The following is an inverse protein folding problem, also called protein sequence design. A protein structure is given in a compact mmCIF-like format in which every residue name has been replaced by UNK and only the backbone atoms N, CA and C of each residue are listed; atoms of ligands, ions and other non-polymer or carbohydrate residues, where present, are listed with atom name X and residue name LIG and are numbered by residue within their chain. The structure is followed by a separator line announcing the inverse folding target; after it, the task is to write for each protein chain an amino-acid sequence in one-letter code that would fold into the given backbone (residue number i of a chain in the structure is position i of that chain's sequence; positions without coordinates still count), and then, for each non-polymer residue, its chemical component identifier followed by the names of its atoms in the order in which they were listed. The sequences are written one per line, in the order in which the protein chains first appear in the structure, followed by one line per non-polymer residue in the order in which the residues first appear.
data_IF_902635881805
#
_entry.id   IF_902635881805
#
_cell.length_a   1.000
_cell.length_b   1.000
_cell.length_c   1.000
_cell.angle_alpha   90.00
_cell.angle_beta   90.00
_cell.angle_gamma   90.00
#
_symmetry.space_group_name_H-M   'P 1'
#
loop_
_entity.id
_entity.type
_entity.pdbx_description
1 polymer ?
#
# COMPACT_ATOMS: atom_id res chain seq x y z
N UNK A 1 12.44 -11.76 -13.04
CA UNK A 1 11.79 -10.43 -13.36
C UNK A 1 10.98 -10.02 -11.40
N UNK A 2 12.15 -8.74 -11.73
CA UNK A 2 12.39 -8.33 -9.87
C UNK A 2 10.91 -7.50 -9.65
N UNK A 3 9.56 -7.74 -9.08
CA UNK A 3 8.78 -7.32 -8.32
C UNK A 3 9.73 -6.41 -7.25
N UNK A 4 9.72 -5.35 -7.15
CA UNK A 4 10.05 -4.23 -6.06
C UNK A 4 9.56 -4.26 -5.52
N UNK A 5 9.55 -4.11 -3.99
CA UNK A 5 9.12 -4.26 -2.57
C UNK A 5 7.95 -2.83 -3.02
N UNK A 6 7.07 -2.93 -2.45
CA UNK A 6 6.01 -1.59 -2.16
C UNK A 6 6.85 -0.52 -1.60
N UNK A 7 6.73 0.09 -2.55
CA UNK A 7 7.33 1.83 -2.65
C UNK A 7 6.29 2.30 -1.66
N UNK A 8 6.42 2.57 -0.42
CA UNK A 8 5.88 3.49 0.44
C UNK A 8 6.00 4.63 -0.34
N UNK A 9 4.66 5.44 -0.17
CA UNK A 9 3.69 5.93 -1.18
C UNK A 9 5.45 7.73 -0.99
N UNK A 10 5.94 7.87 -1.88
CA UNK A 10 7.12 8.89 -2.07
C UNK A 10 6.36 10.22 -1.06
N UNK A 11 7.61 10.89 -0.24
CA UNK A 11 6.61 12.16 -0.02
C UNK A 11 7.05 13.02 -0.91
N UNK A 12 6.56 14.40 -0.76
CA UNK A 12 7.24 15.73 -1.65
C UNK A 12 8.59 16.25 -1.64
N UNK A 13 9.05 15.13 -1.13
CA UNK A 13 10.70 15.56 -0.61
C UNK A 13 11.50 14.39 -1.78
N UNK A 14 10.64 14.06 -2.54
CA UNK A 14 11.09 12.73 -3.77
C UNK A 14 9.84 13.66 -4.57
N UNK A 15 9.84 14.73 -5.28
CA UNK A 15 8.76 15.08 -5.85
C UNK A 15 8.55 13.96 -7.65
N UNK A 16 10.03 14.03 -8.19
CA UNK A 16 9.66 13.01 -9.30
C UNK A 16 9.24 11.82 -8.80
N UNK A 17 9.60 11.10 -7.65
CA UNK A 17 8.59 9.76 -7.29
C UNK A 17 7.59 9.82 -7.12
N UNK A 18 6.89 11.11 -6.49
CA UNK A 18 5.56 11.45 -6.37
C UNK A 18 4.71 11.44 -7.72
N UNK A 19 5.31 11.90 -8.90
CA UNK A 19 5.04 11.88 -10.27
C UNK A 19 4.54 10.87 -10.45
N UNK A 20 6.00 9.88 -11.13
CA UNK A 20 5.86 8.53 -10.86
C UNK A 20 4.92 7.91 -10.48
N UNK A 21 4.81 7.96 -8.94
CA UNK A 21 3.63 7.68 -8.35
C UNK A 21 2.22 7.58 -8.59
N UNK A 22 1.91 9.07 -9.12
CA UNK A 22 0.57 9.49 -9.75
C UNK A 22 0.34 8.41 -11.06
N UNK A 23 1.68 8.25 -11.90
CA UNK A 23 0.84 7.47 -12.91
C UNK A 23 0.76 6.08 -12.42
N UNK A 24 1.23 5.56 -11.23
CA UNK A 24 1.09 3.64 -10.87
C UNK A 24 -0.61 4.59 -10.95
N UNK A 25 -0.87 5.32 -10.47
CA UNK A 25 -2.90 5.28 -9.65
C UNK A 25 -3.52 5.85 -11.00
N UNK A 26 -3.09 6.74 -12.08
CA UNK A 26 -3.60 6.84 -13.45
C UNK A 26 -4.17 5.17 -14.20
N UNK A 27 -2.59 4.22 -14.09
CA UNK A 27 -2.86 2.99 -15.06
C UNK A 27 -3.83 2.26 -14.41
N UNK A 28 -4.23 2.55 -12.36
CA UNK A 28 -5.43 1.26 -11.93
C UNK A 28 -6.68 2.17 -12.25
N UNK A 29 -6.73 3.35 -12.39
CA UNK A 29 -7.88 3.99 -12.98
C UNK A 29 -8.26 3.68 -14.74
N UNK A 30 -7.50 3.98 -15.32
CA UNK A 30 -7.68 3.21 -16.58
C UNK A 30 -7.71 1.50 -16.87
N UNK A 31 -7.31 1.01 -16.09
CA UNK A 31 -7.57 -0.44 -16.09
C UNK A 31 -8.87 -0.51 -14.95
N UNK A 32 -9.55 -0.01 -14.67
CA UNK A 32 -10.99 -0.04 -14.02
C UNK A 32 -12.07 0.39 -15.28
N UNK A 33 -11.62 1.69 -15.84
CA UNK A 33 -12.49 1.50 -17.22
C UNK A 33 -12.58 0.34 -18.41
N UNK A 34 -11.60 -0.37 -17.80
CA UNK A 34 -11.69 -1.26 -19.40
C UNK A 34 -12.31 -2.32 -18.95
N UNK A 35 -12.24 -2.84 -17.05
CA UNK A 35 -12.62 -3.95 -16.86
C UNK A 35 -14.18 -3.44 -16.60
N UNK A 36 -15.12 -1.74 -16.34
CA UNK A 36 -15.91 -1.64 -16.54
C UNK A 36 -16.68 -1.81 -17.75
N UNK A 37 -16.11 -1.72 -18.95
CA UNK A 37 -16.63 -1.63 -20.10
C UNK A 37 -17.08 -3.02 -20.77
N UNK A 38 -15.81 -3.86 -20.02
CA UNK A 38 -16.58 -5.52 -20.18
C UNK A 38 -17.39 -6.21 -19.10
N UNK A 39 -17.46 -5.66 -18.10
CA UNK A 39 -18.68 -5.71 -17.18
C UNK A 39 -20.10 -5.33 -17.78
N UNK A 40 -20.64 -4.35 -17.61
CA UNK A 40 -21.60 -3.34 -18.33
C UNK A 40 -22.39 -4.07 -19.12
N UNK A 41 -21.92 -4.83 -20.35
CA UNK A 41 -22.80 -5.49 -21.50
C UNK A 41 -23.21 -7.26 -20.80
N UNK A 42 -22.69 -7.27 -19.38
CA UNK A 42 -23.57 -8.98 -18.64
C UNK A 42 -24.14 -8.44 -17.80
N UNK A 43 -24.05 -7.52 -17.19
CA UNK A 43 -24.63 -7.19 -16.00
C UNK A 43 -25.23 -5.77 -15.75
N UNK A 44 -25.27 -4.87 -16.28
CA UNK A 44 -25.36 -3.52 -16.36
C UNK A 44 -25.11 -2.76 -15.23
N UNK A 45 -25.75 -1.71 -15.13
CA UNK A 45 -25.17 -0.43 -13.92
C UNK A 45 -25.51 -1.26 -12.65
N UNK A 46 -24.87 -2.08 -12.60
CA UNK A 46 -24.89 -2.71 -10.73
C UNK A 46 -24.55 -1.93 -9.97
N UNK A 47 -24.64 -2.27 -8.49
CA UNK A 47 -23.56 -1.77 -7.58
C UNK A 47 -22.22 -1.78 -7.42
N UNK A 48 -21.80 -2.60 -8.49
CA UNK A 48 -19.98 -2.91 -8.85
C UNK A 48 -19.95 -1.96 -9.87
N UNK A 49 -20.59 -1.67 -10.82
CA UNK A 49 -20.49 -1.03 -12.40
C UNK A 49 -20.53 0.92 -11.20
N UNK A 50 -21.53 1.11 -10.89
CA UNK A 50 -21.55 2.10 -10.42
C UNK A 50 -20.49 2.83 -9.37
N UNK A 51 -20.00 1.74 -8.26
CA UNK A 51 -19.10 2.02 -7.62
C UNK A 51 -17.89 2.17 -8.23
N UNK A 52 -17.17 1.77 -9.27
CA UNK A 52 -15.96 1.21 -10.30
C UNK A 52 -16.56 2.98 -10.80
N UNK A 53 -17.26 2.99 -11.50
CA UNK A 53 -17.80 4.05 -12.46
C UNK A 53 -17.47 6.10 -11.14
N UNK A 54 -18.05 5.97 -10.02
CA UNK A 54 -17.88 6.74 -9.09
C UNK A 54 -15.89 7.12 -8.38
N UNK A 55 -15.47 5.71 -8.15
CA UNK A 55 -13.84 5.66 -7.73
C UNK A 55 -12.93 6.66 -9.11
N UNK A 56 -13.70 6.15 -10.77
CA UNK A 56 -12.95 6.78 -11.49
C UNK A 56 -13.11 8.51 -11.88
N UNK A 57 -14.51 8.62 -11.51
CA UNK A 57 -14.50 9.91 -11.45
C UNK A 57 -14.08 10.96 -10.82
N UNK A 58 -14.39 10.09 -9.40
CA UNK A 58 -13.49 11.04 -8.35
C UNK A 58 -11.75 11.22 -8.85
N UNK A 59 -11.67 10.51 -9.23
CA UNK A 59 -9.76 10.30 -9.10
C UNK A 59 -9.47 11.19 -10.47
N UNK A 60 -10.16 11.14 -11.82
CA UNK A 60 -10.22 12.24 -12.65
C UNK A 60 -10.69 13.78 -12.20
N UNK A 61 -11.55 13.66 -11.69
CA UNK A 61 -12.19 15.48 -11.34
C UNK A 61 -10.87 15.63 -10.62
N UNK A 62 -10.41 15.02 -9.94
CA UNK A 62 -9.02 15.97 -8.68
C UNK A 62 -8.12 15.75 -9.09
N UNK A 63 -7.63 14.59 -8.63
CA UNK A 63 -6.01 13.74 -8.54
C UNK A 63 -5.06 14.02 -9.59
N UNK A 64 -6.22 13.71 -10.84
CA UNK A 64 -5.31 14.07 -12.25
C UNK A 64 -4.87 14.98 -12.15
N UNK A 65 -5.85 16.25 -12.47
CA UNK A 65 -6.20 17.57 -12.78
C UNK A 65 -4.65 18.14 -11.87
N UNK A 66 -4.42 18.10 -10.70
CA UNK A 66 -3.62 18.26 -9.68
C UNK A 66 -1.97 17.60 -10.07
N UNK A 67 -2.03 16.56 -11.19
CA UNK A 67 -1.19 15.97 -11.24
C UNK A 67 -0.58 16.97 -13.00
N UNK A 68 -1.11 17.13 -13.78
CA UNK A 68 -0.94 18.04 -15.02
C UNK A 68 -0.59 19.45 -14.43
N UNK A 69 -1.23 20.07 -13.28
CA UNK A 69 -0.71 21.22 -13.00
C UNK A 69 0.56 21.38 -12.32
N UNK A 70 0.93 20.05 -11.90
CA UNK A 70 2.58 20.00 -11.42
C UNK A 70 3.46 20.02 -12.29
N UNK A 71 3.42 19.38 -13.87
CA UNK A 71 3.98 19.87 -14.37
C UNK A 71 4.05 20.77 -15.09
N UNK A 72 2.87 21.25 -15.57
CA UNK A 72 2.59 22.81 -16.22
C UNK A 72 3.28 23.88 -15.59
N UNK A 73 2.39 23.78 -14.62
CA UNK A 73 2.75 24.91 -13.67
C UNK A 73 3.78 25.42 -12.70
N UNK A 74 4.75 23.85 -12.68
CA UNK A 74 6.29 23.85 -11.97
C UNK A 74 6.82 23.22 -13.01
N UNK A 75 7.15 21.76 -12.81
CA UNK A 75 7.98 21.09 -13.47
C UNK A 75 9.03 21.94 -15.11
N UNK A 76 7.79 21.61 -16.10
CA UNK A 76 7.99 22.06 -17.33
C UNK A 76 8.71 23.79 -17.31
N UNK A 77 8.18 24.58 -16.31
CA UNK A 77 9.14 25.82 -16.38
C UNK A 77 10.61 26.11 -15.63
N UNK A 78 10.26 25.23 -14.83
CA UNK A 78 11.73 24.80 -14.18
C UNK A 78 13.33 23.95 -14.87
N UNK A 79 12.58 23.38 -15.44
CA UNK A 79 13.23 22.57 -16.61
C UNK A 79 14.04 23.63 -17.89
N UNK A 80 13.24 24.40 -17.76
CA UNK A 80 13.46 25.23 -19.09
C UNK A 80 14.29 26.51 -18.22
N UNK A 81 14.07 26.46 -17.26
CA UNK A 81 15.38 27.49 -16.97
C UNK A 81 16.33 27.18 -16.82
N UNK A 82 17.01 25.44 -16.37
CA UNK A 82 18.42 24.75 -16.62
C UNK A 82 18.32 24.03 -17.59
N UNK A 83 18.00 23.51 -18.25
CA UNK A 83 17.92 22.91 -19.65
C UNK A 83 18.99 23.91 -20.41
N UNK A 84 20.31 22.92 -20.98
CA UNK A 84 21.14 23.51 -21.75
C UNK A 84 21.38 22.57 -23.11
N UNK A 85 22.20 23.19 -24.31
CA UNK A 85 22.77 22.43 -25.57
C UNK A 85 21.13 21.39 -26.19
N UNK A 86 21.81 20.19 -26.03
CA UNK A 86 20.87 19.09 -26.20
C UNK A 86 19.32 18.91 -25.46
N UNK A 87 19.74 19.08 -24.05
CA UNK A 87 18.68 18.97 -23.10
C UNK A 87 17.80 19.97 -23.63
N UNK A 88 17.71 21.37 -23.57
CA UNK A 88 17.33 22.62 -24.31
C UNK A 88 16.57 22.44 -25.90
N UNK A 89 17.01 21.72 -26.28
CA UNK A 89 16.43 21.50 -27.84
C UNK A 89 15.10 20.44 -27.43
N UNK A 90 15.72 19.17 -26.78
CA UNK A 90 14.61 18.30 -26.55
C UNK A 90 13.71 18.50 -25.79
N UNK A 91 13.81 19.52 -24.84
CA UNK A 91 12.69 19.86 -24.09
C UNK A 91 11.72 20.89 -25.11
N UNK A 92 12.30 21.94 -25.70
CA UNK A 92 11.87 22.79 -26.42
C UNK A 92 10.86 21.65 -27.42
N UNK A 93 11.15 20.51 -27.97
CA UNK A 93 10.39 19.83 -28.95
C UNK A 93 9.04 19.27 -28.24
N UNK A 94 9.57 18.73 -26.51
CA UNK A 94 8.62 18.03 -25.93
C UNK A 94 7.78 18.97 -25.18
N UNK A 95 7.74 19.60 -24.93
CA UNK A 95 7.18 20.31 -23.71
C UNK A 95 5.79 20.79 -24.96
N UNK A 96 5.53 21.04 -25.85
CA UNK A 96 4.51 21.46 -26.92
C UNK A 96 3.50 20.43 -26.89
N UNK A 97 4.41 19.40 -26.85
CA UNK A 97 3.46 17.65 -27.37
C UNK A 97 2.82 17.43 -25.53
N UNK A 98 3.48 17.31 -24.43
CA UNK A 98 3.29 17.41 -23.54
C UNK A 98 1.62 18.38 -22.80
N UNK A 99 1.81 19.90 -23.63
CA UNK A 99 0.98 20.33 -23.05
C UNK A 99 -0.38 20.45 -23.92
N UNK A 100 -0.18 19.88 -25.39
CA UNK A 100 -1.33 19.61 -25.97
C UNK A 100 -2.21 18.15 -25.66
N UNK A 101 -1.14 17.11 -25.54
CA UNK A 101 -1.67 15.71 -24.52
C UNK A 101 -2.66 16.53 -23.26
N UNK A 102 -2.58 17.25 -22.91
CA UNK A 102 -3.04 17.42 -21.33
C UNK A 102 -4.48 17.94 -22.04
N UNK A 103 -4.67 18.95 -22.87
CA UNK A 103 -5.81 19.68 -23.54
C UNK A 103 -6.32 18.74 -23.83
N UNK A 104 -6.02 17.52 -24.80
CA UNK A 104 -6.57 16.39 -25.44
C UNK A 104 -7.29 15.18 -24.87
N UNK A 105 -6.30 15.06 -23.54
CA UNK A 105 -6.88 14.26 -22.23
C UNK A 105 -8.37 15.18 -21.50
N UNK A 106 -8.06 16.29 -21.23
CA UNK A 106 -9.25 16.75 -20.75
C UNK A 106 -10.40 16.83 -21.89
N UNK A 107 -10.39 17.12 -22.82
CA UNK A 107 -11.45 17.33 -23.38
C UNK A 107 -12.08 15.99 -23.97
N UNK A 108 -11.22 14.53 -23.76
CA UNK A 108 -11.92 12.89 -23.92
C UNK A 108 -12.49 12.77 -23.26
N UNK A 109 -11.93 13.39 -21.20
CA UNK A 109 -12.71 13.24 -20.00
C UNK A 109 -13.75 13.98 -19.69
N UNK A 110 -13.84 15.00 -20.58
CA UNK A 110 -15.41 15.70 -20.80
C UNK A 110 -16.82 14.58 -21.16
N UNK A 111 -16.35 13.70 -22.41
CA UNK A 111 -17.75 12.53 -22.60
C UNK A 111 -17.06 11.57 -21.94
N UNK A 112 -16.12 11.27 -21.47
CA UNK A 112 -16.19 9.87 -20.49
C UNK A 112 -16.99 10.74 -19.26
N UNK A 113 -16.86 11.79 -18.43
CA UNK A 113 -17.28 11.87 -17.13
C UNK A 113 -18.52 11.96 -17.31
N UNK A 114 -19.44 12.51 -18.44
CA UNK A 114 -20.91 12.44 -18.81
C UNK A 114 -21.36 10.90 -18.39
N UNK A 115 -21.10 10.45 -19.53
CA UNK A 115 -21.11 8.78 -19.65
C UNK A 115 -21.20 7.93 -18.21
N UNK A 116 -20.09 7.76 -18.09
CA UNK A 116 -19.33 7.85 -16.25
C UNK A 116 -20.39 8.45 -14.86
N UNK A 117 -20.96 9.34 -15.20
CA UNK A 117 -21.91 9.90 -14.01
C UNK A 117 -23.40 9.18 -14.14
N UNK A 118 -23.95 9.00 -15.61
CA UNK A 118 -24.99 8.34 -15.72
C UNK A 118 -25.34 6.79 -15.13
N UNK A 119 -23.64 6.06 -15.59
CA UNK A 119 -23.50 4.83 -14.85
C UNK A 119 -23.43 5.02 -13.28
N UNK A 120 -22.73 5.71 -12.36
CA UNK A 120 -23.05 5.78 -11.62
C UNK A 120 -24.52 6.52 -10.42
N UNK A 121 -25.29 6.94 -11.82
CA UNK A 121 -26.30 7.41 -11.12
C UNK A 121 -27.30 6.16 -11.34
N UNK A 122 -26.98 4.97 -11.79
CA UNK A 122 -27.27 4.08 -12.33
C UNK A 122 -28.60 4.18 -13.80
N UNK A 123 -28.25 5.18 -14.20
CA UNK A 123 -29.22 5.67 -15.49
C UNK A 123 -28.80 5.19 -17.08
N UNK A 124 -27.94 4.67 -17.01
CA UNK A 124 -26.96 3.99 -18.26
C UNK A 124 -26.12 3.02 -17.89
N UNK A 125 -26.31 2.08 -18.72
CA UNK A 125 -25.78 0.88 -19.03
C UNK A 125 -24.79 0.56 -19.82
N UNK A 126 -24.23 1.46 -20.70
CA UNK A 126 -23.08 1.79 -21.66
C UNK A 126 -22.55 2.76 -21.19
N UNK A 127 -21.08 1.92 -21.87
CA UNK A 127 -20.07 2.59 -22.06
C UNK A 127 -18.97 2.88 -23.52
N UNK A 128 -19.30 3.96 -24.01
CA UNK A 128 -18.30 4.13 -25.20
C UNK A 128 -16.67 3.43 -25.26
N UNK A 129 -16.59 2.15 -25.87
CA UNK A 129 -15.34 1.17 -25.95
C UNK A 129 -14.37 2.08 -26.91
N UNK A 130 -15.03 2.99 -27.52
CA UNK A 130 -14.11 4.17 -29.00
C UNK A 130 -13.31 4.76 -27.97
N UNK A 131 -14.01 5.52 -26.91
CA UNK A 131 -13.45 6.74 -26.22
C UNK A 131 -12.67 6.45 -24.90
N UNK A 132 -12.82 4.99 -24.38
CA UNK A 132 -12.69 4.50 -23.27
C UNK A 132 -10.98 3.77 -23.80
N UNK A 133 -10.91 3.58 -25.23
CA UNK A 133 -9.33 3.36 -25.78
C UNK A 133 -9.39 4.26 -25.84
N UNK A 134 -9.21 5.37 -26.71
CA UNK A 134 -8.44 6.71 -27.13
C UNK A 134 -7.91 7.44 -26.13
N UNK A 135 -8.72 7.20 -25.06
CA UNK A 135 -8.49 8.30 -23.79
C UNK A 135 -7.37 6.99 -22.73
N UNK A 136 -7.46 5.99 -22.60
CA UNK A 136 -6.42 5.04 -22.36
C UNK A 136 -4.88 4.93 -22.89
N UNK A 137 -5.03 5.35 -24.11
CA UNK A 137 -4.22 5.26 -25.47
C UNK A 137 -3.05 6.27 -24.90
N UNK A 138 -3.97 7.74 -25.19
CA UNK A 138 -3.36 8.65 -24.54
C UNK A 138 -2.28 8.86 -23.37
N UNK A 139 -3.08 8.80 -22.42
CA UNK A 139 -2.56 8.61 -21.36
C UNK A 139 -1.32 8.33 -21.62
N UNK A 140 -1.64 6.57 -21.62
CA UNK A 140 -0.18 5.87 -21.68
C UNK A 140 1.16 5.95 -22.28
N UNK A 141 0.89 6.35 -23.61
CA UNK A 141 1.75 7.29 -24.19
C UNK A 141 2.51 8.71 -23.64
N UNK A 142 1.30 9.23 -23.63
CA UNK A 142 2.05 10.77 -22.49
C UNK A 142 3.00 9.85 -21.18
N UNK A 143 2.63 9.22 -20.34
CA UNK A 143 3.24 8.98 -18.80
C UNK A 143 4.49 7.90 -19.96
N UNK A 144 4.37 7.64 -20.66
CA UNK A 144 5.93 7.07 -21.24
C UNK A 144 6.90 7.99 -22.01
N UNK A 145 6.66 8.98 -22.53
CA UNK A 145 7.20 9.86 -22.65
C UNK A 145 7.78 11.19 -21.73
N UNK A 146 7.35 11.03 -20.29
CA UNK A 146 7.72 11.63 -19.17
C UNK A 146 8.56 10.66 -18.18
N UNK A 147 7.89 9.78 -18.44
CA UNK A 147 8.93 8.39 -17.45
C UNK A 147 10.08 8.37 -18.32
N UNK A 148 10.23 8.12 -19.73
CA UNK A 148 11.65 8.51 -20.40
C UNK A 148 12.44 9.55 -20.37
N UNK A 149 11.96 10.33 -20.85
CA UNK A 149 12.47 12.05 -21.04
C UNK A 149 12.48 13.16 -20.20
N UNK A 150 11.44 13.09 -19.56
CA UNK A 150 11.03 14.61 -18.16
C UNK A 150 11.75 14.08 -16.91
N UNK A 151 11.06 13.27 -16.48
CA UNK A 151 11.71 12.70 -15.28
C UNK A 151 12.84 12.40 -15.09
N UNK A 152 13.65 11.72 -16.13
CA UNK A 152 15.07 11.31 -16.03
C UNK A 152 15.75 12.72 -15.93
N UNK A 153 15.26 13.22 -17.00
CA UNK A 153 16.02 15.17 -16.56
C UNK A 153 15.91 16.03 -15.50
N UNK A 154 14.98 15.72 -15.06
CA UNK A 154 14.75 16.71 -13.59
C UNK A 154 15.62 16.11 -12.97
N UNK A 155 15.99 14.62 -12.44
CA UNK A 155 16.11 14.36 -12.20
C UNK A 155 18.07 14.26 -11.84
N UNK A 156 18.49 14.43 -12.82
CA UNK A 156 19.90 15.05 -13.69
C UNK A 156 20.25 16.53 -13.41
N UNK A 157 19.39 17.46 -13.56
CA UNK A 157 19.18 18.92 -13.79
C UNK A 157 18.82 19.84 -12.40
N UNK A 158 18.07 19.31 -12.08
CA UNK A 158 17.61 19.70 -10.81
C UNK A 158 18.81 19.81 -9.63
N UNK A 159 18.87 21.01 -9.12
CA UNK A 159 19.58 21.02 -7.66
C UNK A 159 19.02 20.42 -6.69
N UNK A 160 19.15 20.06 -5.37
CA UNK A 160 17.86 19.55 -4.29
C UNK A 160 17.63 21.04 -3.74
N UNK A 161 17.73 22.00 -3.91
CA UNK A 161 17.38 23.23 -3.76
C UNK A 161 15.98 23.50 -4.94
N UNK A 162 16.12 23.32 -6.04
CA UNK A 162 14.85 22.86 -6.98
C UNK A 162 14.19 21.96 -7.05
N UNK A 163 14.45 20.93 -6.40
CA UNK A 163 13.86 19.46 -6.06
C UNK A 163 12.99 19.73 -4.81
N UNK A 164 13.19 20.61 -3.19
CA UNK A 164 12.62 21.25 -2.38
C UNK A 164 11.65 21.90 -2.86
N UNK A 165 12.06 22.84 -3.97
CA UNK A 165 11.53 24.19 -4.35
C UNK A 165 10.06 23.55 -5.23
N UNK A 166 10.11 22.39 -5.85
CA UNK A 166 8.93 21.48 -6.95
C UNK A 166 8.00 20.80 -5.71
N UNK A 167 8.82 20.00 -4.57
CA UNK A 167 7.84 19.30 -4.05
C UNK A 167 7.05 20.56 -3.10
N UNK A 168 7.80 21.70 -2.51
CA UNK A 168 6.71 22.76 -1.82
C UNK A 168 5.71 23.35 -2.97
N UNK A 169 5.90 23.14 -4.05
CA UNK A 169 5.07 24.01 -5.05
C UNK A 169 3.72 23.09 -5.17
N UNK A 170 4.15 21.40 -5.49
CA UNK A 170 2.82 20.02 -5.10
C UNK A 170 2.30 19.98 -3.98
N UNK A 171 3.08 20.52 -3.39
CA UNK A 171 2.36 20.50 -1.63
C UNK A 171 1.41 21.66 -1.22
N UNK A 172 1.52 22.93 -1.72
CA UNK A 172 0.74 23.90 -1.87
C UNK A 172 0.00 23.75 -2.28
N UNK A 173 -0.41 23.40 -4.28
CA UNK A 173 -2.01 23.10 -4.60
C UNK A 173 -2.41 21.95 -4.03
N UNK A 174 -1.66 20.83 -3.05
CA UNK A 174 -2.97 20.16 -2.37
C UNK A 174 -3.28 20.71 -1.07
N UNK A 175 -3.13 21.89 -0.80
CA UNK A 175 -3.46 22.49 0.66
C UNK A 175 -2.76 22.18 1.56
N UNK A 176 -1.90 21.62 1.58
CA UNK A 176 -0.68 20.73 2.16
C UNK A 176 0.16 22.17 2.57
N UNK A 177 0.13 22.68 3.14
CA UNK A 177 0.28 24.35 2.91
C UNK A 177 1.76 23.57 4.48
N UNK A 178 3.01 24.17 4.39
CA UNK A 178 4.17 24.91 5.52
C UNK A 178 3.32 26.10 5.57
N UNK A 179 3.63 26.93 7.10
CA UNK A 179 3.28 27.99 7.62
C UNK A 179 4.46 28.07 7.32
N UNK A 180 4.82 29.56 6.72
CA UNK A 180 6.13 30.02 6.44
C UNK A 180 5.16 31.56 6.30
N UNK A 181 4.52 32.26 7.17
CA UNK A 181 4.05 33.91 7.29
C UNK A 181 5.85 33.94 8.08
N UNK A 182 6.62 35.00 7.20
CA UNK A 182 7.55 35.41 7.61
C UNK A 182 7.76 36.42 9.52
N UNK A 183 8.35 35.44 10.16
CA UNK A 183 8.63 36.22 11.30
C UNK A 183 10.21 35.65 11.60
N UNK A 184 11.25 37.19 11.38
CA UNK A 184 12.51 37.64 11.69
C UNK A 184 13.09 36.45 12.59
N UNK A 185 13.82 36.41 12.61
CA UNK A 185 14.90 35.41 12.82
C UNK A 185 15.40 35.31 14.91
N UNK A 186 14.72 34.48 15.13
CA UNK A 186 15.12 34.13 16.38
C UNK A 186 15.10 32.50 16.47
N UNK A 187 15.95 32.19 17.05
CA UNK A 187 16.58 30.54 17.67
C UNK A 187 16.07 29.30 16.60
N UNK A 188 16.53 28.48 16.24
CA UNK A 188 16.44 27.52 15.40
C UNK A 188 15.66 26.32 16.08
N UNK A 189 14.13 26.16 16.42
CA UNK A 189 13.60 24.58 16.84
C UNK A 189 13.85 23.71 16.37
N UNK A 190 14.15 22.95 16.30
CA UNK A 190 14.11 21.43 15.19
C UNK A 190 13.26 21.11 14.35
N UNK A 191 12.97 21.10 13.39
CA UNK A 191 12.18 20.81 12.35
C UNK A 191 11.26 19.57 12.38
N UNK A 192 11.12 19.01 13.46
CA UNK A 192 10.77 18.03 14.12
C UNK A 192 9.33 18.19 14.65
N UNK A 193 9.35 19.79 15.91
CA UNK A 193 8.90 20.04 15.90
C UNK A 193 7.37 20.50 15.72
N UNK A 194 7.56 21.23 14.47
CA UNK A 194 6.36 21.52 13.63
C UNK A 194 5.52 20.55 12.98
N UNK A 195 6.15 19.19 12.77
CA UNK A 195 5.80 17.93 12.25
C UNK A 195 4.36 17.51 13.39
N UNK A 196 4.91 16.93 14.73
CA UNK A 196 4.45 16.87 15.88
C UNK A 196 3.01 17.82 16.23
N UNK A 197 3.01 19.13 16.08
CA UNK A 197 2.25 19.44 16.31
C UNK A 197 1.05 19.28 15.29
N UNK A 198 1.28 19.23 13.92
CA UNK A 198 0.47 19.05 12.87
C UNK A 198 -0.23 17.65 12.65
N UNK A 199 0.48 16.70 13.90
CA UNK A 199 -0.33 15.13 13.59
C UNK A 199 -1.78 15.19 14.42
N UNK A 200 -1.77 16.05 15.40
CA UNK A 200 -3.16 16.30 16.15
C UNK A 200 -4.15 16.99 14.74
N UNK A 201 -4.10 17.30 13.54
CA UNK A 201 -5.00 17.76 13.43
C UNK A 201 -5.21 16.69 11.81
N UNK A 202 -4.52 15.74 11.77
CA UNK A 202 -5.07 14.56 10.90
C UNK A 202 -5.63 13.57 11.39
N UNK A 203 -7.06 13.80 11.03
CA UNK A 203 -8.47 12.94 11.37
C UNK A 203 -9.28 12.98 9.79
N UNK A 204 -9.34 11.36 9.79
CA UNK A 204 -9.99 10.72 8.62
C UNK A 204 -11.64 10.55 9.50
N UNK A 205 -12.54 10.88 9.28
CA UNK A 205 -14.08 10.32 9.53
C UNK A 205 -14.25 9.22 8.82
N UNK A 206 -14.46 8.13 9.04
CA UNK A 206 -14.77 6.55 8.96
C UNK A 206 -16.46 6.20 8.59
N UNK A 207 -17.16 5.97 7.80
CA UNK A 207 -18.11 5.86 7.20
C UNK A 207 -18.85 5.03 6.92
N UNK A 208 -17.78 3.59 6.01
CA UNK A 208 -17.94 3.02 5.02
C UNK A 208 -19.16 1.74 5.34
N UNK A 209 -19.00 1.05 6.48
CA UNK A 209 -19.74 0.07 7.29
C UNK A 209 -20.10 0.03 8.59
N UNK A 210 -20.61 -0.94 8.85
CA UNK A 210 -21.12 -1.03 10.50
C UNK A 210 -20.73 -2.58 10.77
N UNK A 211 -20.87 -2.87 12.17
CA UNK A 211 -20.61 -4.48 12.52
C UNK A 211 -21.52 -4.27 13.98
N UNK A 212 -22.36 -5.09 13.37
CA UNK A 212 -23.48 -5.77 14.35
C UNK A 212 -23.53 -7.01 15.01
N UNK A 213 -24.00 -7.12 16.37
CA UNK A 213 -23.35 -8.65 16.99
C UNK A 213 -24.54 -9.92 16.07
N UNK A 214 -25.67 -8.82 15.40
CA UNK A 214 -26.40 -10.11 14.76
C UNK A 214 -25.90 -10.66 13.54
N UNK A 215 -24.99 -9.58 13.02
CA UNK A 215 -24.25 -9.76 11.50
C UNK A 215 -23.22 -10.70 11.43
N UNK A 216 -22.07 -10.34 12.86
CA UNK A 216 -21.14 -11.74 12.94
C UNK A 216 -21.49 -12.74 12.53
N UNK A 217 -20.24 -13.93 12.45
CA UNK A 217 -20.24 -15.38 12.76
C UNK A 217 -20.08 -15.93 14.31
N UNK A 218 -20.68 -16.82 14.63
CA UNK A 218 -20.49 -17.09 15.49
C UNK A 218 -19.15 -18.07 15.83
N UNK A 219 -18.74 -18.51 14.48
CA UNK A 219 -17.07 -18.73 14.56
C UNK A 219 -16.14 -17.39 14.37
N UNK A 220 -15.25 -17.07 14.91
CA UNK A 220 -14.18 -15.84 14.94
C UNK A 220 -13.33 -16.43 13.39
N UNK A 221 -13.09 -17.62 13.24
CA UNK A 221 -12.27 -17.39 12.18
C UNK A 221 -12.82 -17.62 10.66
N UNK A 222 -14.32 -18.11 10.81
CA UNK A 222 -15.21 -18.23 9.50
C UNK A 222 -15.06 -16.42 9.66
N UNK A 223 -15.80 -15.57 10.63
CA UNK A 223 -15.84 -13.57 10.70
C UNK A 223 -14.50 -13.36 9.45
N UNK A 224 -13.15 -13.57 10.36
CA UNK A 224 -11.81 -13.54 9.71
C UNK A 224 -11.95 -13.92 8.17
N UNK A 225 -11.96 -14.90 8.01
CA UNK A 225 -11.89 -15.73 6.82
C UNK A 225 -13.10 -14.99 5.65
N UNK A 226 -14.91 -14.30 6.04
CA UNK A 226 -15.10 -13.26 5.39
C UNK A 226 -14.75 -12.02 5.26
N UNK A 227 -14.33 -11.27 6.04
CA UNK A 227 -13.67 -10.06 6.06
C UNK A 227 -12.04 -9.92 5.24
N UNK A 228 -11.72 -11.14 5.59
CA UNK A 228 -10.32 -11.45 4.94
C UNK A 228 -10.85 -11.57 2.82
N UNK A 229 -11.76 -12.47 2.62
CA UNK A 229 -12.20 -12.44 0.88
C UNK A 229 -12.69 -10.87 0.81
N UNK A 230 -13.40 -10.46 1.66
CA UNK A 230 -13.78 -8.50 1.55
C UNK A 230 -12.78 -7.81 1.12
N UNK A 231 -11.34 -7.73 2.02
CA UNK A 231 -10.31 -7.45 1.66
C UNK A 231 -9.66 -7.45 0.31
N UNK A 232 -9.90 -9.15 -0.46
CA UNK A 232 -9.17 -9.51 -1.39
C UNK A 232 -10.19 -8.67 -2.26
N UNK A 233 -11.68 -9.23 -2.14
CA UNK A 233 -12.23 -8.31 -3.18
C UNK A 233 -12.19 -6.82 -3.41
N UNK A 234 -12.19 -5.97 -2.48
CA UNK A 234 -11.99 -4.22 -2.24
C UNK A 234 -10.41 -4.50 -2.50
N UNK A 235 -9.59 -5.78 -3.22
CA UNK A 235 -8.39 -5.15 -3.26
C UNK A 235 -6.95 -4.25 -2.77
N UNK A 236 -7.39 -4.91 -1.26
CA UNK A 236 -6.70 -3.98 -0.65
C UNK A 236 -4.91 -4.36 -0.67
N UNK A 237 -4.10 -3.55 -0.75
CA UNK A 237 -2.41 -3.61 -0.56
C UNK A 237 -1.92 -4.86 0.82
N UNK A 238 -1.88 -6.15 0.07
CA UNK A 238 -1.22 -6.86 0.57
C UNK A 238 -2.00 -7.41 2.01
N UNK A 239 -3.32 -7.85 2.10
CA UNK A 239 -4.46 -8.41 2.76
C UNK A 239 -4.44 -9.16 3.81
N UNK A 240 -2.93 -9.85 3.68
CA UNK A 240 -2.18 -10.68 4.24
C UNK A 240 -0.43 -10.33 5.27
N UNK A 241 -0.69 -9.02 4.91
CA UNK A 241 0.29 -8.38 6.09
C UNK A 241 -0.44 -7.94 6.84
N UNK A 242 0.72 -8.25 8.24
CA UNK A 242 -0.12 -8.24 9.41
C UNK A 242 1.43 -8.08 10.45
N UNK A 243 0.95 -6.96 11.43
CA UNK A 243 2.22 -6.49 13.11
C UNK A 243 2.22 -8.04 13.60
N UNK A 244 3.22 -8.16 13.80
CA UNK A 244 3.32 -9.51 14.65
C UNK A 244 4.05 -8.80 16.19
N UNK A 245 3.59 -8.37 17.30
CA UNK A 245 4.29 -7.49 18.54
C UNK A 245 4.46 -9.53 19.20
N UNK A 246 5.96 -9.18 20.04
CA UNK A 246 6.15 -10.04 20.95
C UNK A 246 7.01 -9.48 21.87
N UNK A 247 6.85 -10.18 23.24
CA UNK A 247 7.91 -9.74 24.36
C UNK A 247 9.40 -10.23 24.39
N UNK A 248 10.24 -9.49 25.10
CA UNK A 248 11.42 -10.15 25.08
C UNK A 248 11.43 -10.87 26.60
N UNK A 249 12.80 -10.91 27.07
CA UNK A 249 12.95 -11.43 28.71
C UNK A 249 12.46 -9.82 29.93
N UNK A 250 13.13 -8.88 29.10
CA UNK A 250 12.44 -7.40 30.12
C UNK A 250 11.17 -6.97 30.03
N UNK A 251 10.54 -7.62 29.40
CA UNK A 251 8.96 -7.55 29.26
C UNK A 251 8.98 -6.53 27.88
N UNK A 252 9.71 -5.96 27.54
CA UNK A 252 9.51 -4.73 26.47
C UNK A 252 9.26 -5.29 25.06
N UNK A 253 7.50 -4.88 24.64
CA UNK A 253 7.16 -5.34 23.48
C UNK A 253 8.02 -4.57 22.44
N UNK A 254 8.19 -5.71 21.26
CA UNK A 254 8.54 -5.25 19.92
C UNK A 254 7.48 -5.80 19.03
N UNK A 255 8.14 -4.95 17.59
CA UNK A 255 6.64 -5.35 16.63
C UNK A 255 7.65 -5.33 14.97
N UNK A 256 7.06 -5.62 14.47
CA UNK A 256 6.95 -6.03 12.46
C UNK A 256 6.32 -6.12 11.65
N UNK A 257 6.53 -6.27 10.52
CA UNK A 257 5.24 -6.49 9.58
C UNK A 257 5.89 -7.71 9.18
N UNK A 258 4.72 -9.17 9.09
CA UNK A 258 4.87 -10.57 8.43
C UNK A 258 3.52 -10.67 7.45
N UNK A 259 3.92 -11.76 7.02
CA UNK A 259 3.17 -12.08 5.93
C UNK A 259 2.14 -13.48 6.65
N UNK A 260 0.79 -13.31 6.77
CA UNK A 260 0.15 -14.44 7.25
C UNK A 260 0.25 -15.34 5.89
N UNK A 261 0.17 -17.05 6.33
CA UNK A 261 0.27 -17.67 4.80
C UNK A 261 -0.77 -18.53 4.64
N UNK A 262 -1.06 -18.65 6.23
CA UNK A 262 -2.28 -19.73 6.62
C UNK A 262 -2.88 -19.22 7.91
N UNK A 263 -3.96 -19.81 7.45
CA UNK A 263 -5.13 -19.59 8.68
C UNK A 263 -6.53 -20.44 8.46
N UNK A 264 -6.28 -21.39 9.81
CA UNK A 264 -7.54 -22.17 9.66
C UNK A 264 -8.39 -22.72 11.38
N UNK A 265 -8.80 -23.12 11.48
CA UNK A 265 -9.75 -23.58 13.53
C UNK A 265 -8.35 -23.69 13.84
N UNK A 266 -7.40 -23.96 13.70
CA UNK A 266 -5.68 -23.91 14.91
C UNK A 266 -5.07 -23.01 14.86
N UNK A 267 -4.88 -22.06 14.04
CA UNK A 267 -4.54 -20.98 13.90
C UNK A 267 -4.25 -19.66 12.86
N UNK A 268 -3.15 -18.90 13.12
CA UNK A 268 -2.85 -18.26 12.45
C UNK A 268 -1.07 -18.60 11.87
N UNK A 269 -0.91 -18.79 11.02
CA UNK A 269 0.66 -19.34 10.74
C UNK A 269 1.31 -18.23 9.79
N UNK A 270 2.75 -17.96 10.48
CA UNK A 270 4.10 -17.69 9.51
C UNK A 270 4.84 -17.96 9.60
N UNK A 271 6.12 -17.60 8.61
CA UNK A 271 7.12 -18.46 8.46
C UNK A 271 8.36 -17.48 8.57
N UNK A 272 9.64 -17.54 9.00
CA UNK A 272 10.19 -16.60 9.61
C UNK A 272 11.77 -17.63 10.32
N UNK A 273 12.92 -17.04 10.72
CA UNK A 273 14.18 -17.60 10.84
C UNK A 273 14.06 -17.67 12.59
N UNK A 274 13.96 -18.59 13.61
CA UNK A 274 13.72 -18.60 14.78
C UNK A 274 14.97 -17.88 15.37
N UNK A 275 15.88 -18.17 14.95
CA UNK A 275 17.32 -17.05 15.82
C UNK A 275 16.96 -15.28 15.58
N UNK A 276 16.07 -15.32 14.82
CA UNK A 276 15.27 -13.84 14.70
C UNK A 276 15.11 -13.07 16.12
N UNK A 277 15.08 -12.04 15.89
CA UNK A 277 14.52 -11.29 17.26
C UNK A 277 13.59 -11.89 17.75
N UNK A 278 12.36 -11.80 17.00
CA UNK A 278 10.85 -12.33 17.19
C UNK A 278 11.49 -13.90 18.04
N UNK A 279 12.01 -14.63 16.90
CA UNK A 279 11.77 -16.07 16.79
C UNK A 279 12.31 -16.53 18.47
N UNK A 280 13.54 -15.44 18.63
CA UNK A 280 14.40 -15.72 20.61
C UNK A 280 13.21 -15.35 21.29
N UNK A 281 12.53 -13.95 21.06
CA UNK A 281 10.93 -14.10 21.88
C UNK A 281 10.41 -14.52 22.54
N UNK A 282 9.92 -15.24 21.12
CA UNK A 282 8.73 -16.34 21.42
C UNK A 282 9.67 -17.89 21.57
N UNK A 283 10.50 -17.98 21.93
CA UNK A 283 10.76 -19.32 22.88
C UNK A 283 10.92 -18.89 24.01
N UNK A 284 11.30 -17.65 24.44
CA UNK A 284 11.31 -17.68 25.87
C UNK A 284 9.65 -16.88 26.34
N UNK A 285 9.00 -16.19 25.74
CA UNK A 285 7.85 -15.82 25.92
C UNK A 285 6.62 -16.49 24.68
N UNK A 286 5.95 -17.75 24.50
CA UNK A 286 5.33 -17.84 23.55
C UNK A 286 3.58 -17.24 23.45
N UNK A 287 3.94 -15.95 23.59
CA UNK A 287 2.81 -15.28 23.51
C UNK A 287 2.89 -14.13 22.31
N UNK A 288 2.02 -13.48 21.24
CA UNK A 288 2.28 -12.91 20.41
C UNK A 288 0.51 -12.32 20.25
N UNK A 289 0.50 -10.50 19.86
CA UNK A 289 -0.22 -10.22 19.40
C UNK A 289 -0.27 -10.01 17.56
N UNK A 290 -1.28 -10.34 17.31
CA UNK A 290 -1.26 -9.85 15.27
C UNK A 290 -2.58 -8.90 15.51
N UNK A 291 -1.81 -7.99 14.24
CA UNK A 291 -2.94 -6.64 13.97
C UNK A 291 -2.42 -6.61 12.45
N UNK A 292 -3.78 -6.97 12.08
CA UNK A 292 -4.55 -6.69 10.37
C UNK A 292 -5.11 -4.73 10.70
N UNK A 293 -4.66 -4.42 9.59
CA UNK A 293 -5.36 -3.15 9.46
C UNK A 293 -5.10 -3.01 7.87
N UNK A 294 -6.92 -3.30 7.64
CA UNK A 294 -7.70 -2.55 6.19
C UNK A 294 -8.07 -1.29 6.02
N UNK A 295 -6.83 -0.32 5.67
CA UNK A 295 -7.45 1.25 5.74
C UNK A 295 -8.36 1.86 4.88
N UNK A 296 -8.78 0.77 4.00
CA UNK A 296 -9.65 0.84 2.73
C UNK A 296 -10.98 0.97 2.81
N UNK A 297 -10.77 -0.13 3.56
CA UNK A 297 -12.35 -0.97 4.72
C UNK A 297 -12.38 -0.03 5.67
N UNK A 298 -11.59 0.24 6.45
CA UNK A 298 -11.83 1.18 7.53
C UNK A 298 -11.69 -0.27 8.85
N UNK A 299 -11.07 -1.14 8.94
CA UNK A 299 -11.10 -2.21 9.67
C UNK A 299 -9.76 -2.58 10.06
N UNK A 300 -9.95 -3.03 11.49
CA UNK A 300 -8.65 -3.24 12.11
C UNK A 300 -9.16 -5.20 12.44
N UNK A 301 -8.18 -5.85 12.39
CA UNK A 301 -8.18 -7.05 13.30
C UNK A 301 -7.16 -7.71 14.63
N UNK A 302 -7.35 -7.57 15.18
CA UNK A 302 -6.62 -8.19 16.78
C UNK A 302 -7.03 -9.63 17.24
N UNK A 303 -5.75 -10.07 17.02
CA UNK A 303 -5.68 -11.25 17.18
C UNK A 303 -4.76 -11.41 18.57
N UNK A 304 -4.49 -12.37 19.95
CA UNK A 304 -4.21 -12.20 20.67
C UNK A 304 -4.17 -14.11 20.90
N UNK A 305 -2.49 -14.40 21.32
CA UNK A 305 -2.83 -16.11 22.27
C UNK A 305 -1.68 -16.55 22.33
N UNK A 306 -1.48 -18.09 22.56
CA UNK A 306 -0.32 -18.58 22.34
C UNK A 306 0.55 -18.96 21.33
N UNK A 307 1.68 -18.82 20.82
CA UNK A 307 2.49 -19.72 19.81
C UNK A 307 2.82 -20.76 19.72
N UNK A 308 2.77 -21.48 18.82
CA UNK A 308 3.21 -22.97 18.96
C UNK A 308 4.31 -22.82 17.74
N UNK A 309 5.24 -23.78 17.67
CA UNK A 309 5.98 -24.21 16.13
C UNK A 309 5.18 -24.52 15.43
N UNK A 310 5.00 -24.86 13.83
CA UNK A 310 4.51 -25.31 13.13
C UNK A 310 5.57 -26.88 12.89
N UNK A 311 4.74 -27.76 12.04
CA UNK A 311 5.60 -29.46 11.99
C UNK A 311 6.62 -29.18 11.55
N UNK A 312 7.34 -30.16 11.05
CA UNK A 312 8.57 -30.24 10.22
C UNK A 312 8.53 -30.51 9.19
N UNK A 313 6.76 -31.12 8.85
CA UNK A 313 6.39 -31.26 7.44
C UNK A 313 5.49 -30.04 6.46
N UNK A 314 5.36 -29.35 7.98
CA UNK A 314 4.23 -28.03 7.26
C UNK A 314 5.23 -27.22 7.29
N UNK A 315 6.82 -27.12 7.58
CA UNK A 315 7.69 -26.17 7.58
C UNK A 315 8.42 -26.39 5.98
N UNK A 316 8.48 -27.57 5.90
CA UNK A 316 9.16 -28.39 4.68
C UNK A 316 8.23 -28.26 3.52
N UNK A 317 7.18 -28.24 3.53
CA UNK A 317 6.31 -27.97 2.55
C UNK A 317 6.21 -26.45 2.31
N UNK A 318 6.10 -25.64 2.81
CA UNK A 318 5.90 -23.93 2.53
C UNK A 318 7.52 -23.49 1.93
N UNK A 319 8.52 -24.51 2.69
CA UNK A 319 9.80 -23.86 2.31
C UNK A 319 10.11 -24.20 1.24
N UNK A 320 9.23 -25.32 0.54
CA UNK A 320 10.21 -25.93 -1.53
C UNK A 320 8.86 -25.39 -1.70
N UNK A 321 7.94 -24.76 -1.74
CA UNK A 321 6.66 -24.21 -2.25
C UNK A 321 7.40 -22.49 -2.70
N UNK A 322 8.21 -22.17 -1.92
CA UNK A 322 8.99 -20.90 -2.56
C UNK A 322 9.75 -20.47 -3.03
N UNK A 323 10.32 -19.53 -4.04
CA UNK A 323 10.55 -19.41 -5.14
C UNK A 323 12.49 -19.41 -4.74
N UNK A 324 13.28 -19.89 -5.97
CA UNK A 324 14.48 -20.69 -5.29
C UNK A 324 15.05 -19.23 -4.33
N UNK A 325 15.10 -18.66 -5.22
CA UNK A 325 15.72 -16.85 -4.30
C UNK A 325 15.36 -16.75 -3.33
N UNK A 326 14.25 -16.68 -2.80
CA UNK A 326 13.67 -16.67 -1.88
C UNK A 326 14.10 -17.69 -0.54
N UNK A 327 14.22 -19.24 -0.94
CA UNK A 327 14.84 -20.11 -0.20
C UNK A 327 16.32 -20.11 0.08
N UNK A 328 17.27 -19.33 -0.94
CA UNK A 328 18.81 -19.28 -0.89
C UNK A 328 18.55 -18.28 0.42
N UNK A 329 17.99 -16.82 0.10
CA UNK A 329 17.81 -15.93 0.93
C UNK A 329 17.56 -16.08 2.30
N UNK A 330 17.10 -16.97 2.82
CA UNK A 330 16.43 -17.71 4.02
C UNK A 330 17.65 -18.05 4.66
N UNK A 331 18.56 -19.04 3.72
CA UNK A 331 20.03 -19.66 4.04
C UNK A 331 20.91 -18.63 4.47
N UNK A 332 20.72 -17.62 3.87
CA UNK A 332 21.99 -16.15 3.84
C UNK A 332 22.22 -15.46 4.27
N UNK A 333 21.09 -15.58 4.96
CA UNK A 333 20.42 -14.54 6.03
C UNK A 333 20.55 -14.74 7.38
N UNK A 334 21.41 -14.43 8.55
CA UNK A 334 21.50 -14.45 9.80
C UNK A 334 20.15 -13.48 10.30
N UNK A 335 18.93 -13.48 10.16
CA UNK A 335 18.00 -12.89 10.66
C UNK A 335 18.13 -11.96 11.95
N UNK A 336 17.99 -10.54 12.00
CA UNK A 336 18.37 -9.63 13.00
C UNK A 336 19.58 -9.04 13.29
N UNK A 337 20.65 -10.29 12.59
CA UNK A 337 22.08 -9.96 13.19
C UNK A 337 23.04 -8.96 12.62
N UNK A 338 23.47 -7.96 13.08
CA UNK A 338 24.22 -7.05 12.59
C UNK A 338 25.00 -7.56 11.27
N UNK A 339 24.83 -6.96 10.56
CA UNK A 339 26.35 -7.31 9.42
C UNK A 339 27.19 -6.00 8.93
N UNK A 340 28.00 -6.00 8.32
CA UNK A 340 28.88 -4.71 8.09
C UNK A 340 28.65 -3.36 7.03
N UNK A 341 28.02 -4.07 6.02
CA UNK A 341 27.11 -3.32 4.68
C UNK A 341 26.45 -4.95 3.91
N UNK A 342 25.98 -4.26 2.91
CA UNK A 342 24.53 -4.45 1.81
C UNK A 342 25.94 -5.51 1.20
N UNK A 343 27.28 -5.19 0.70
CA UNK A 343 27.86 -5.97 -0.22
C UNK A 343 28.25 -7.54 0.72
N UNK A 344 28.35 -7.65 1.68
CA UNK A 344 28.40 -8.49 2.62
C UNK A 344 27.48 -9.61 2.23
N UNK A 345 26.10 -9.05 2.64
CA UNK A 345 24.61 -10.03 2.52
C UNK A 345 24.89 -10.40 1.24
N UNK A 346 25.23 -9.78 -0.01
CA UNK A 346 25.76 -10.00 -0.91
C UNK A 346 26.31 -11.23 -1.53
N UNK A 347 27.52 -11.20 -0.84
CA UNK A 347 28.48 -12.31 -1.37
C UNK A 347 27.82 -13.52 -0.19
N UNK A 348 27.39 -13.36 1.33
CA UNK A 348 26.60 -14.35 1.91
C UNK A 348 25.54 -14.99 0.68
N UNK A 349 24.92 -14.52 -0.11
CA UNK A 349 23.91 -14.89 -0.83
C UNK A 349 24.54 -15.32 -1.79
N UNK A 350 25.52 -14.81 -2.64
CA UNK A 350 26.50 -16.04 -3.72
C UNK A 350 26.95 -17.38 -3.34
N UNK A 351 27.24 -17.07 -2.00
CA UNK A 351 28.23 -17.96 -1.28
C UNK A 351 27.45 -19.26 -1.27
N UNK A 352 25.77 -19.32 -0.74
CA UNK A 352 25.35 -19.74 -0.59
C UNK A 352 24.16 -20.41 -2.15
N UNK A 353 24.14 -19.42 -2.60
CA UNK A 353 24.26 -20.11 -4.29
C UNK A 353 24.51 -20.97 -4.98
N UNK A 354 26.35 -21.06 -4.50
CA UNK A 354 27.13 -21.96 -5.29
C UNK A 354 26.99 -22.83 -4.58
N UNK A 355 26.58 -22.56 -2.63
CA UNK A 355 26.81 -24.30 -2.33
C UNK A 355 25.65 -24.95 -2.59
N UNK A 356 24.71 -24.62 -2.75
CA UNK A 356 23.01 -25.25 -2.47
C UNK A 356 22.33 -25.56 -3.79
N UNK A 357 23.40 -24.70 -4.96
CA UNK A 357 22.51 -24.64 -6.49
C UNK A 357 20.74 -24.86 -6.57
N UNK A 358 20.44 -25.29 -6.83
CA UNK A 358 18.74 -25.23 -7.39
C UNK A 358 17.77 -26.04 -6.57
N UNK A 359 18.52 -26.46 -5.45
CA UNK A 359 17.42 -27.29 -4.53
C UNK A 359 18.14 -27.48 -3.21
N UNK A 360 18.16 -26.15 -2.68
CA UNK A 360 18.26 -25.91 -1.03
C UNK A 360 17.23 -26.68 -0.10
N UNK A 361 17.55 -27.53 0.84
CA UNK A 361 16.74 -28.24 1.78
C UNK A 361 16.25 -26.87 2.93
N UNK A 362 15.58 -26.77 3.56
CA UNK A 362 14.76 -26.22 4.47
C UNK A 362 16.22 -26.00 5.83
N UNK A 363 16.78 -24.82 6.27
CA UNK A 363 18.24 -24.88 7.59
C UNK A 363 16.79 -25.12 8.75
N UNK A 364 17.45 -25.71 9.91
CA UNK A 364 16.92 -26.25 10.34
C UNK A 364 16.25 -24.80 11.94
N UNK A 365 16.76 -23.72 11.82
CA UNK A 365 16.46 -22.67 12.35
C UNK A 365 15.82 -21.70 11.38
N UNK A 366 14.52 -22.34 10.46
CA UNK A 366 14.00 -21.34 10.00
C UNK A 366 12.47 -22.59 9.36
N UNK A 367 11.01 -22.01 9.90
CA UNK A 367 9.80 -22.18 10.05
C UNK A 367 8.95 -21.72 10.22
N UNK A 368 7.67 -22.26 10.85
CA UNK A 368 6.39 -21.97 10.84
C UNK A 368 6.25 -21.55 12.46
N UNK A 369 5.86 -20.49 12.56
CA UNK A 369 4.77 -20.34 13.98
C UNK A 369 3.09 -20.29 13.51
N UNK A 370 2.54 -20.92 14.80
CA UNK A 370 1.24 -20.49 14.44
C UNK A 370 1.01 -20.20 15.81
N UNK A 371 -0.02 -18.74 15.74
CA UNK A 371 -0.32 -18.47 17.23
C UNK A 371 -1.78 -19.12 16.86
N UNK A 372 -1.87 -19.65 18.53
CA UNK A 372 -3.14 -20.72 18.79
C UNK A 372 -4.02 -19.39 19.27
N UNK A 373 -5.34 -18.61 18.86
CA UNK A 373 -6.03 -17.55 19.19
C UNK A 373 -6.51 -18.06 20.36
N UNK A 374 -6.90 -17.15 21.38
CA UNK A 374 -7.65 -17.17 22.87
C UNK A 374 -8.53 -15.83 23.03
N UNK A 375 -7.90 -14.52 22.17
CA UNK A 375 -8.72 -13.61 21.80
C UNK A 375 -8.71 -13.32 20.31
N UNK A 376 -10.09 -12.83 19.70
CA UNK A 376 -9.96 -11.99 18.59
C UNK A 376 -10.94 -10.76 18.82
N UNK A 377 -10.24 -9.50 18.33
CA UNK A 377 -10.98 -8.60 18.46
C UNK A 377 -11.20 -7.97 16.34
N UNK A 378 -12.64 -7.89 16.45
CA UNK A 378 -13.01 -7.48 15.02
C UNK A 378 -13.39 -5.19 15.33
N UNK A 379 -13.10 -4.60 14.31
CA UNK A 379 -12.93 -3.48 15.06
C UNK A 379 -13.12 -2.94 13.68
N UNK A 380 -14.56 -2.55 13.41
CA UNK A 380 -14.77 -1.29 12.17
C UNK A 380 -15.21 0.13 12.41
N UNK A 381 -14.46 0.89 11.40
CA UNK A 381 -14.34 2.43 11.60
C UNK A 381 -16.10 3.40 11.61
N UNK A 382 -16.30 4.15 12.09
CA UNK A 382 -17.71 4.71 12.17
C UNK A 382 -17.24 6.34 12.51
N UNK A 383 -18.28 6.77 12.11
CA UNK A 383 -18.25 8.58 12.15
C UNK A 383 -18.16 8.94 14.07
N UNK A 384 -17.64 10.26 13.99
CA UNK A 384 -17.30 10.11 14.96
C UNK A 384 -16.85 9.83 16.43
N UNK A 385 -15.98 8.68 15.98
CA UNK A 385 -15.02 7.52 16.52
C UNK A 385 -16.09 6.83 17.61
N UNK A 386 -17.10 6.65 16.85
CA UNK A 386 -18.40 5.31 17.59
C UNK A 386 -17.98 4.58 17.12
N UNK A 387 -16.57 3.82 17.04
CA UNK A 387 -16.55 2.82 16.68
C UNK A 387 -17.54 1.30 16.78
N UNK A 388 -17.64 0.35 16.12
CA UNK A 388 -18.27 -0.66 16.33
C UNK A 388 -16.65 -1.61 16.59
N UNK A 389 -16.69 -2.40 18.06
CA UNK A 389 -15.63 -3.24 18.03
C UNK A 389 -16.66 -4.53 18.74
N UNK A 390 -16.56 -5.70 18.43
CA UNK A 390 -16.64 -7.08 19.00
C UNK A 390 -15.65 -7.57 19.15
N UNK A 391 -15.63 -8.42 20.38
CA UNK A 391 -14.75 -9.04 20.67
C UNK A 391 -14.69 -10.79 20.69
N UNK A 392 -14.33 -11.49 20.40
CA UNK A 392 -14.58 -13.18 20.64
C UNK A 392 -13.08 -13.65 21.77
N UNK A 393 -13.84 -13.98 22.79
CA UNK A 393 -12.80 -14.75 24.08
C UNK A 393 -12.87 -16.43 23.59
N UNK A 394 -11.68 -17.14 23.81
CA UNK A 394 -12.22 -18.68 24.31
C UNK A 394 -12.30 -18.85 25.26
N UNK A 395 -13.28 -20.07 25.61
CA UNK A 395 -13.28 -20.82 27.10
C UNK A 395 -12.79 -21.85 26.96
N UNK A 396 -12.52 -22.43 28.35
CA UNK A 396 -11.87 -23.26 28.60
C UNK A 396 -12.46 -24.46 27.69
N UNK A 397 -13.74 -24.90 27.29
CA UNK A 397 -14.04 -25.96 26.60
C UNK A 397 -14.08 -25.71 25.38
N UNK A 398 -13.15 -24.58 24.87
CA UNK A 398 -12.78 -24.31 23.24
C UNK A 398 -13.55 -23.69 22.76
N UNK A 399 -15.33 -23.44 23.31
CA UNK A 399 -16.23 -22.50 22.60
C UNK A 399 -15.66 -21.00 22.67
N UNK A 400 -16.08 -20.28 21.93
CA UNK A 400 -16.49 -18.91 21.82
C UNK A 400 -17.45 -17.87 22.36
N UNK A 401 -16.71 -16.85 23.34
CA UNK A 401 -18.08 -15.95 23.67
C UNK A 401 -18.09 -14.95 23.17
N UNK A 402 -18.99 -14.04 23.00
CA UNK A 402 -18.79 -12.99 22.18
C UNK A 402 -19.65 -11.82 22.12
N UNK A 403 -18.75 -10.28 22.57
CA UNK A 403 -19.00 -9.20 23.65
C UNK A 403 -18.77 -7.83 22.79
N UNK A 404 -19.79 -6.79 22.82
CA UNK A 404 -19.59 -5.41 22.39
C UNK A 404 -18.48 -5.06 23.25
N UNK A 405 -17.29 -4.09 22.47
CA UNK A 405 -16.61 -3.03 23.66
C UNK A 405 -17.08 -1.32 23.04
N UNK A 406 -16.74 -0.95 24.07
CA UNK A 406 -17.11 0.70 24.21
C UNK A 406 -15.19 0.88 23.12
N UNK A 407 -16.15 1.79 22.20
CA UNK A 407 -14.94 2.34 21.16
C UNK A 407 -13.62 3.35 22.08
#
# INVERSE_FOLDING_TARGET
MNSPLPDTAPDFDQPVAVLKHCHGRIRKQLATLEKLLAHLPQHGADEQARQAAQAVLKYFDKAAQLHHDDEEQDLIPMLHAVARGEDAATLQALAPVILQDHKDMDAMWQDLHEQLSLIAGGSATQLSSSTVQRFTQRYLSHMEREENTMAPMAVRLFSPEQMQQLGLAMRRRRGIESDNNGATATACEPATASIGNRVADLRKDYGQASLDESEVADDPVAQFTRWFEEALKAEVNEPNAMSVATVGEDGRPTSRIVLVKQFDGRGFTWYTNYDSQKGKQLACKPFAALLFFWSELERQVRIEGTVERTTAEESDKYFNSRPLKSRLSAIASRQSAPIANRAALEHNYEDVARQYGESPSRPSNWGGFRLVPERIEFWQGRRSRFHDRIVYTRQEDGSWTRQRLQP
#
